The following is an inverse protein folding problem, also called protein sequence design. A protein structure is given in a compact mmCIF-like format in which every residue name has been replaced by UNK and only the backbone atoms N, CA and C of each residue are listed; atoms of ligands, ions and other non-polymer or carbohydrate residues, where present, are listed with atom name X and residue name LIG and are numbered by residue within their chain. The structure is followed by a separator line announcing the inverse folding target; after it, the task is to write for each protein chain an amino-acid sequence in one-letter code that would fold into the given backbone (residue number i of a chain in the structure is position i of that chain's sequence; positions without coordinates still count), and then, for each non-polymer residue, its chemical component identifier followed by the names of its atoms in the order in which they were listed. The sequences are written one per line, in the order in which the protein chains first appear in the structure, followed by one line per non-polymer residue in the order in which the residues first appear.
data_IF_441375848282
#
_entry.id   IF_441375848282
#
_cell.length_a   1.000
_cell.length_b   1.000
_cell.length_c   1.000
_cell.angle_alpha   90.00
_cell.angle_beta   90.00
_cell.angle_gamma   90.00
#
_symmetry.space_group_name_H-M   'P 1'
#
loop_
_entity.id
_entity.type
_entity.pdbx_description
1 polymer ?
#
# COMPACT_ATOMS: atom_id res chain seq x y z
N UNK A 1 21.15 -1.10 -17.69
CA UNK A 1 19.81 -0.31 -18.03
C UNK A 1 18.57 -1.29 -17.86
N UNK A 2 17.50 -1.66 -17.29
CA UNK A 2 16.33 -2.17 -17.85
C UNK A 2 15.43 -1.53 -18.49
N UNK A 3 14.99 -2.17 -19.97
CA UNK A 3 14.15 -1.64 -21.03
C UNK A 3 13.01 -1.05 -20.21
N UNK A 4 12.66 -0.19 -20.74
CA UNK A 4 10.67 0.19 -19.58
C UNK A 4 9.90 -0.56 -20.59
N UNK A 5 9.29 -1.62 -19.62
CA UNK A 5 8.43 -2.68 -19.90
C UNK A 5 7.31 -1.52 -20.81
N UNK A 6 6.98 -1.91 -22.00
CA UNK A 6 6.27 -1.41 -23.03
C UNK A 6 4.48 -1.40 -22.26
N UNK A 7 4.56 -2.47 -21.58
CA UNK A 7 3.20 -2.90 -20.77
C UNK A 7 3.08 -2.07 -19.57
N UNK A 8 2.15 -1.19 -19.56
CA UNK A 8 1.28 0.08 -18.89
C UNK A 8 1.15 -1.01 -17.24
N UNK A 9 0.62 -2.11 -17.22
CA UNK A 9 0.90 -2.54 -16.18
C UNK A 9 2.02 -2.60 -15.53
N UNK A 10 2.67 -3.87 -16.21
CA UNK A 10 4.24 -3.82 -15.51
C UNK A 10 4.56 -2.63 -15.02
N UNK A 11 4.62 -1.21 -15.62
CA UNK A 11 5.37 -0.02 -15.47
C UNK A 11 4.46 0.46 -13.93
N UNK A 12 3.26 0.28 -13.79
CA UNK A 12 2.81 0.61 -12.80
C UNK A 12 3.09 -0.41 -11.37
N UNK A 13 3.10 -1.63 -11.76
CA UNK A 13 3.32 -2.54 -10.62
C UNK A 13 5.16 -2.19 -10.25
N UNK A 14 5.98 -1.97 -11.15
CA UNK A 14 7.24 -1.22 -11.05
C UNK A 14 7.37 -0.30 -9.65
N UNK A 15 6.37 0.73 -10.13
CA UNK A 15 6.12 2.22 -9.07
C UNK A 15 6.00 1.94 -7.51
N UNK A 16 4.64 0.71 -7.96
CA UNK A 16 3.95 0.15 -6.15
C UNK A 16 5.02 -0.14 -5.85
N UNK A 17 6.28 -1.13 -6.17
CA UNK A 17 7.20 -1.81 -5.51
C UNK A 17 8.06 -0.80 -5.31
N UNK A 18 8.55 0.02 -6.05
CA UNK A 18 9.26 1.33 -5.51
C UNK A 18 8.60 1.76 -4.28
N UNK A 19 7.25 2.24 -4.49
CA UNK A 19 6.36 2.59 -3.08
C UNK A 19 6.80 1.97 -1.86
N UNK A 20 6.92 0.37 -1.73
CA UNK A 20 6.59 -0.31 -1.00
C UNK A 20 8.32 -0.28 -0.16
N UNK A 21 9.08 -0.21 -1.26
CA UNK A 21 10.32 0.10 -0.82
C UNK A 21 11.06 0.77 0.27
N UNK A 22 10.11 2.00 -0.81
CA UNK A 22 10.12 3.23 0.34
C UNK A 22 9.58 3.16 2.01
N UNK A 23 7.94 2.36 1.83
CA UNK A 23 7.38 2.12 3.29
C UNK A 23 8.39 1.18 4.22
N UNK A 24 9.29 0.48 3.50
CA UNK A 24 10.39 -0.78 4.49
C UNK A 24 11.12 0.48 5.21
N UNK A 25 11.51 1.42 4.00
CA UNK A 25 12.70 2.64 4.70
C UNK A 25 12.45 3.63 5.74
N UNK A 26 11.07 3.62 5.49
CA UNK A 26 10.35 4.42 7.03
C UNK A 26 9.86 3.74 7.95
N UNK A 27 9.91 1.94 8.17
CA UNK A 27 9.26 1.61 8.93
C UNK A 27 10.89 0.84 9.44
N UNK A 28 11.71 0.65 9.05
CA UNK A 28 13.27 0.32 9.34
C UNK A 28 13.75 1.54 10.09
N UNK A 29 13.46 3.11 9.18
CA UNK A 29 13.73 3.87 10.57
C UNK A 29 12.87 4.43 11.49
N UNK A 30 12.01 3.59 12.09
CA UNK A 30 11.05 3.55 13.21
C UNK A 30 9.92 4.36 13.24
N UNK A 31 9.47 4.60 11.83
CA UNK A 31 8.52 5.24 11.22
C UNK A 31 6.85 4.37 10.67
N UNK A 32 5.71 4.39 11.38
CA UNK A 32 4.36 4.18 11.18
C UNK A 32 3.59 5.15 10.37
N UNK A 33 3.40 4.39 9.17
CA UNK A 33 1.76 5.10 8.72
C UNK A 33 0.43 4.59 9.63
N UNK A 34 -0.08 5.78 9.77
CA UNK A 34 -1.34 5.10 10.55
C UNK A 34 -2.58 4.81 9.63
N UNK A 35 -2.82 3.74 9.75
CA UNK A 35 -4.25 3.17 9.33
C UNK A 35 -5.37 3.25 9.98
N UNK A 36 -6.58 3.23 9.09
CA UNK A 36 -7.85 3.59 10.44
C UNK A 36 -8.64 2.15 10.75
N UNK A 37 -8.63 2.10 12.18
CA UNK A 37 -8.98 0.76 12.75
C UNK A 37 -10.02 0.21 12.34
N UNK A 38 -10.86 0.80 11.19
CA UNK A 38 -12.15 -0.24 10.75
C UNK A 38 -11.53 -0.48 9.48
N UNK A 39 -11.97 -1.71 9.24
CA UNK A 39 -11.39 -2.72 7.65
C UNK A 39 -12.03 -2.05 6.29
N UNK A 40 -12.97 -1.63 6.60
CA UNK A 40 -13.58 -0.81 4.74
C UNK A 40 -12.94 0.34 4.91
N UNK A 41 -12.86 1.20 6.16
CA UNK A 41 -12.12 2.74 5.82
C UNK A 41 -10.44 2.33 5.67
N UNK A 42 -9.81 1.61 6.10
CA UNK A 42 -8.93 0.57 5.84
C UNK A 42 -8.52 0.03 4.36
N UNK A 43 -9.08 -0.34 3.94
CA UNK A 43 -9.10 -0.87 2.35
C UNK A 43 -9.20 -0.10 1.48
N UNK A 44 -10.21 1.12 1.53
CA UNK A 44 -10.63 2.36 1.03
C UNK A 44 -9.23 2.97 0.73
N UNK A 45 -8.55 3.42 1.98
CA UNK A 45 -7.48 4.12 1.90
C UNK A 45 -6.24 3.95 1.35
N UNK A 46 -6.37 2.39 1.60
CA UNK A 46 -5.17 1.77 0.70
C UNK A 46 -5.49 2.10 -0.84
N UNK A 47 -6.37 1.28 -1.22
CA UNK A 47 -6.90 1.41 -2.64
C UNK A 47 -6.68 2.77 -3.37
N UNK A 48 -7.03 4.36 -2.76
CA UNK A 48 -6.56 5.42 -3.09
C UNK A 48 -5.25 5.57 -3.05
N UNK A 49 -4.23 5.25 -2.11
CA UNK A 49 -2.91 5.42 -1.93
C UNK A 49 -2.29 4.40 -3.28
N UNK A 50 -3.26 3.64 -4.31
CA UNK A 50 -2.27 2.52 -4.99
C UNK A 50 -2.85 3.45 -6.42
N UNK A 51 -4.43 4.01 -6.28
CA UNK A 51 -4.65 4.97 -7.58
C UNK A 51 -3.83 6.15 -7.54
N UNK A 52 -3.79 6.69 -6.61
CA UNK A 52 -2.77 8.04 -6.38
C UNK A 52 -1.14 7.78 -6.87
N UNK A 53 -0.69 6.26 -6.90
CA UNK A 53 0.29 5.80 -7.95
C UNK A 53 0.56 5.51 -8.96
N UNK A 54 -0.85 5.31 -9.63
CA UNK A 54 -0.68 5.19 -11.36
C UNK A 54 -0.51 6.64 -11.63
N UNK A 55 -0.43 6.38 -12.83
CA UNK A 55 -0.16 8.22 -13.77
C UNK A 55 -1.48 7.60 -14.58
N UNK A 56 -2.37 9.32 -14.54
CA UNK A 56 -3.25 9.31 -15.88
C UNK A 56 -3.73 8.38 -16.73
N UNK A 57 -2.45 8.49 -17.51
CA UNK A 57 -2.25 7.99 -19.01
C UNK A 57 -2.35 5.96 -19.00
N UNK A 58 -2.59 5.85 -17.62
CA UNK A 58 -2.50 4.17 -17.54
C UNK A 58 -3.46 3.23 -16.31
N UNK A 59 -4.70 4.41 -16.28
CA UNK A 59 -5.16 4.33 -15.40
C UNK A 59 -6.47 3.29 -16.07
N UNK A 60 -6.39 3.98 -17.33
CA UNK A 60 -7.64 2.83 -18.06
C UNK A 60 -7.42 1.54 -18.62
N UNK A 61 -5.84 1.42 -18.94
CA UNK A 61 -5.54 0.36 -18.92
C UNK A 61 -5.38 -1.09 -17.62
N UNK A 62 -5.57 -0.58 -16.56
CA UNK A 62 -4.77 -1.43 -15.42
C UNK A 62 -6.34 -2.14 -15.07
N UNK A 63 -6.08 -3.72 -15.12
CA UNK A 63 -6.89 -4.41 -14.92
C UNK A 63 -7.38 -4.63 -12.90
N UNK A 64 -8.46 -4.98 -13.27
CA UNK A 64 -8.91 -5.14 -12.05
C UNK A 64 -7.94 -6.35 -10.52
N UNK A 65 -7.40 -7.27 -11.52
CA UNK A 65 -6.64 -8.06 -10.70
C UNK A 65 -4.99 -7.15 -10.75
N UNK A 66 -4.81 -6.31 -11.40
CA UNK A 66 -3.36 -5.80 -11.47
C UNK A 66 -3.42 -4.62 -10.17
N UNK A 67 -4.73 -4.11 -9.83
CA UNK A 67 -5.16 -3.12 -9.12
C UNK A 67 -5.37 -3.81 -8.14
N UNK A 68 -5.63 -4.81 -7.72
CA UNK A 68 -6.20 -5.83 -6.42
C UNK A 68 -4.72 -6.52 -6.04
N UNK A 69 -3.67 -6.88 -6.91
CA UNK A 69 -1.93 -6.77 -6.91
C UNK A 69 -1.08 -5.94 -6.23
N UNK A 70 -1.51 -4.99 -6.59
CA UNK A 70 -0.64 -3.58 -6.15
C UNK A 70 -1.53 -3.03 -4.92
N UNK A 71 -2.89 -3.50 -4.45
CA UNK A 71 -3.63 -3.38 -3.07
C UNK A 71 -2.71 -4.27 -2.12
N UNK A 72 -3.04 -5.52 -2.38
CA UNK A 72 -2.26 -6.42 -1.02
C UNK A 72 -1.16 -6.40 -1.22
N UNK A 73 0.33 -5.73 -1.81
CA UNK A 73 1.32 -5.37 -1.66
C UNK A 73 1.71 -4.29 -0.77
N UNK A 74 0.94 -3.07 -0.97
CA UNK A 74 0.84 -2.16 0.02
C UNK A 74 0.19 -2.36 1.25
N UNK A 75 -0.71 -2.81 1.23
CA UNK A 75 -1.45 -3.21 2.36
C UNK A 75 -0.82 -4.11 3.36
N UNK A 76 0.04 -5.21 2.71
CA UNK A 76 1.11 -6.27 3.64
C UNK A 76 2.25 -5.05 4.42
N UNK A 77 2.30 -4.45 3.86
CA UNK A 77 3.60 -3.43 4.21
C UNK A 77 2.79 -2.27 5.06
N UNK A 78 1.99 -1.40 4.97
CA UNK A 78 1.43 -0.46 5.81
C UNK A 78 0.94 -1.40 7.00
N UNK A 79 0.16 -2.48 7.07
CA UNK A 79 -0.04 -3.35 8.41
C UNK A 79 1.20 -3.76 9.17
N UNK A 80 2.21 -3.96 8.13
CA UNK A 80 3.53 -4.39 9.74
C UNK A 80 4.22 -3.32 10.06
N UNK A 81 3.71 -1.83 9.31
CA UNK A 81 4.07 -0.57 9.96
C UNK A 81 3.30 -0.46 11.60
N UNK A 82 2.62 -1.02 11.69
CA UNK A 82 1.28 -0.67 12.93
C UNK A 82 1.96 -1.04 13.57
N UNK A 83 2.68 -1.77 13.96
CA UNK A 83 4.07 -2.46 15.18
C UNK A 83 5.15 -1.27 15.60
N UNK A 84 5.37 -0.43 14.74
CA UNK A 84 6.24 0.51 15.10
C UNK A 84 5.34 2.28 15.92
N UNK A 85 4.27 2.16 15.68
CA UNK A 85 3.52 2.97 16.16
C UNK A 85 3.25 3.52 17.69
N UNK A 86 2.81 4.62 17.84
CA UNK A 86 2.75 4.35 19.76
C UNK A 86 1.67 3.67 20.17
N UNK A 87 1.93 2.82 21.26
CA UNK A 87 0.98 2.46 22.03
C UNK A 87 -0.01 2.71 22.19
N UNK A 88 -0.54 4.05 22.45
CA UNK A 88 -2.02 4.53 22.32
C UNK A 88 -2.30 4.11 21.26
N UNK A 89 -2.15 4.59 20.05
CA UNK A 89 -2.32 4.25 18.73
C UNK A 89 -2.23 3.01 18.19
N UNK A 90 -1.40 2.25 18.74
CA UNK A 90 -1.48 0.32 18.79
C UNK A 90 -2.71 0.01 19.36
N UNK A 91 -3.13 0.38 20.58
CA UNK A 91 -4.47 -0.44 21.28
C UNK A 91 -5.84 -0.31 20.60
N UNK A 92 -5.73 1.38 20.02
CA UNK A 92 -7.29 2.10 19.55
C UNK A 92 -7.42 1.15 17.71
N UNK A 93 -5.97 0.78 17.49
CA UNK A 93 -6.02 0.45 16.20
C UNK A 93 -5.98 -1.00 16.07
N UNK A 94 -5.80 -1.96 17.51
CA UNK A 94 -6.24 -3.16 17.53
C UNK A 94 -7.01 -3.98 16.47
N UNK A 95 -6.77 -4.50 15.89
CA UNK A 95 -7.48 -5.05 14.93
C UNK A 95 -8.27 -6.05 15.54
N UNK A 96 -9.70 -5.87 16.32
CA UNK A 96 -10.55 -6.23 16.51
C UNK A 96 -10.89 -7.72 15.76
N UNK A 97 -10.34 -8.27 15.44
CA UNK A 97 -10.93 -9.85 14.82
C UNK A 97 -11.30 -10.76 15.82
N UNK A 98 -13.04 -10.40 15.31
CA UNK A 98 -13.52 -10.83 16.88
C UNK A 98 -13.92 -12.70 16.49
N UNK A 99 -12.97 -13.22 16.81
CA UNK A 99 -12.73 -14.60 16.64
C UNK A 99 -13.82 -14.74 17.16
#
# INVERSE_FOLDING_TARGET
MAEPSADPQARFLDRIDRRVRYLKSLQSAGLGVYLPADERQRTQAIEMVVRLTARQSELSHLTADTLRIATERVREHLEAMQAVLPHDVQYRNRIKRNW
#
